data_IF_098284556418
#
_entry.id   IF_098284556418
#
_cell.length_a   1.000
_cell.length_b   1.000
_cell.length_c   1.000
_cell.angle_alpha   90.00
_cell.angle_beta   90.00
_cell.angle_gamma   90.00
#
_symmetry.space_group_name_H-M   'P 1'
#
loop_
_entity.id
_entity.type
_entity.pdbx_description
1 polymer ?
#
# COMPACT_ATOMS: atom_id res chain seq x y z
N UNK A 1 16.47 14.42 20.05
CA UNK A 1 17.65 15.00 18.98
C UNK A 1 16.75 14.04 17.62
N UNK A 2 15.67 14.77 17.02
CA UNK A 2 15.06 14.00 15.93
C UNK A 2 15.84 13.68 14.45
N UNK A 3 16.22 12.64 14.59
CA UNK A 3 16.57 12.18 12.93
C UNK A 3 15.78 12.62 11.87
N UNK A 4 16.09 13.97 11.46
CA UNK A 4 15.28 14.09 9.82
C UNK A 4 16.21 13.29 8.64
N UNK A 5 15.08 11.77 8.68
CA UNK A 5 15.23 10.93 7.74
C UNK A 5 15.13 11.98 6.57
N UNK A 6 16.09 12.36 5.66
CA UNK A 6 15.92 12.90 4.36
C UNK A 6 15.34 12.18 3.25
N UNK A 7 14.33 12.65 3.37
CA UNK A 7 12.86 11.83 2.30
C UNK A 7 13.44 12.65 1.03
N UNK A 8 13.82 11.98 -0.51
CA UNK A 8 14.32 12.51 -1.36
C UNK A 8 13.70 13.54 -2.08
N UNK A 9 14.09 13.96 -2.93
CA UNK A 9 13.70 15.12 -3.76
C UNK A 9 11.74 14.88 -4.20
N UNK A 10 11.60 14.20 -4.41
CA UNK A 10 10.06 14.04 -5.16
C UNK A 10 8.91 13.56 -3.89
N UNK A 11 9.40 13.11 -2.92
CA UNK A 11 8.76 13.46 -1.70
C UNK A 11 8.76 13.76 -0.69
N UNK A 12 9.58 15.18 -0.81
CA UNK A 12 9.55 16.54 -0.17
C UNK A 12 8.22 17.70 -0.56
N UNK A 13 8.21 17.44 -1.95
CA UNK A 13 6.83 18.24 -2.40
C UNK A 13 5.64 18.01 -2.12
N UNK A 14 5.22 16.80 -2.15
CA UNK A 14 4.31 16.10 -1.94
C UNK A 14 3.70 16.10 -0.12
N UNK A 15 5.12 16.04 0.83
CA UNK A 15 4.49 16.39 2.01
C UNK A 15 4.76 17.55 2.36
N UNK A 16 5.16 18.55 1.71
CA UNK A 16 4.59 20.26 1.98
C UNK A 16 3.34 20.25 1.30
N UNK A 17 2.54 20.21 0.84
CA UNK A 17 1.35 19.74 0.31
C UNK A 17 0.10 19.15 0.62
N UNK A 18 0.81 17.89 1.48
CA UNK A 18 -0.06 16.85 2.63
C UNK A 18 -0.29 17.51 3.64
N UNK A 19 0.94 18.68 4.07
CA UNK A 19 0.87 19.29 5.65
C UNK A 19 0.32 20.82 5.57
N UNK A 20 0.37 21.41 3.92
CA UNK A 20 -0.43 22.49 4.02
C UNK A 20 -2.18 21.73 4.12
N UNK A 21 -2.41 20.92 3.46
CA UNK A 21 -3.96 20.15 3.42
C UNK A 21 -4.40 20.01 4.98
N UNK A 22 -3.58 19.40 5.61
CA UNK A 22 -3.77 19.10 6.82
C UNK A 22 -3.95 20.27 7.66
N UNK A 23 -3.43 21.53 7.69
CA UNK A 23 -3.89 22.53 8.10
C UNK A 23 -5.34 23.31 8.05
N UNK A 24 -5.50 23.44 6.46
CA UNK A 24 -6.42 23.51 6.36
C UNK A 24 -7.67 22.88 6.71
N UNK A 25 -7.51 21.52 6.77
CA UNK A 25 -8.67 20.71 7.44
C UNK A 25 -9.23 20.73 9.62
N UNK A 26 -7.66 21.23 9.92
CA UNK A 26 -7.58 21.47 11.19
C UNK A 26 -8.44 22.81 11.30
N UNK A 27 -7.89 24.14 10.18
CA UNK A 27 -8.99 25.49 10.11
C UNK A 27 -10.43 25.25 10.57
N UNK A 28 -10.38 24.28 8.97
CA UNK A 28 -12.13 24.05 9.30
C UNK A 28 -12.86 23.74 9.93
N UNK A 29 -12.21 23.13 11.07
CA UNK A 29 -12.89 22.64 12.42
C UNK A 29 -13.42 21.03 11.90
N UNK A 30 -13.17 20.23 11.13
CA UNK A 30 -13.73 19.07 10.40
C UNK A 30 -12.94 18.22 11.70
N UNK A 31 -13.68 17.59 12.15
CA UNK A 31 -13.55 16.37 13.25
C UNK A 31 -13.52 15.16 12.37
N UNK A 32 -14.15 15.07 11.42
CA UNK A 32 -14.70 14.15 10.82
C UNK A 32 -13.43 13.10 10.17
N UNK A 33 -12.28 14.24 9.99
CA UNK A 33 -10.75 13.22 9.63
C UNK A 33 -9.84 13.48 10.69
N UNK A 34 -9.88 13.58 12.15
CA UNK A 34 -8.94 13.45 12.93
C UNK A 34 -8.69 12.53 12.71
N UNK A 35 -9.04 10.78 12.77
CA UNK A 35 -8.68 9.08 12.65
C UNK A 35 -8.04 9.45 11.85
N UNK A 36 -8.21 10.11 10.66
CA UNK A 36 -7.29 9.98 9.37
C UNK A 36 -6.00 10.31 9.35
N UNK A 37 -6.00 11.64 10.50
CA UNK A 37 -4.72 13.05 10.53
C UNK A 37 -3.77 11.99 11.51
N UNK A 38 -4.57 11.42 12.46
CA UNK A 38 -3.43 10.62 13.34
C UNK A 38 -3.09 9.45 12.75
N UNK A 39 -3.91 8.56 11.73
CA UNK A 39 -3.48 7.37 11.01
C UNK A 39 -2.02 8.13 10.52
N UNK A 40 -2.41 8.90 9.24
CA UNK A 40 -1.16 10.08 8.23
C UNK A 40 0.02 10.52 9.74
N UNK A 41 -0.41 11.09 10.16
CA UNK A 41 0.88 11.43 11.60
C UNK A 41 2.03 9.77 11.91
N UNK A 42 1.35 9.09 12.48
CA UNK A 42 1.68 7.66 12.95
C UNK A 42 2.30 6.82 11.67
N UNK A 43 1.57 6.90 10.36
CA UNK A 43 2.69 6.09 9.57
C UNK A 43 3.25 7.44 8.38
N UNK A 44 4.04 8.28 8.67
CA UNK A 44 4.26 9.01 7.98
C UNK A 44 5.66 8.87 7.52
N UNK A 45 6.12 8.06 7.74
CA UNK A 45 7.81 8.03 7.15
C UNK A 45 7.87 6.88 5.94
N UNK A 46 6.45 5.44 6.63
CA UNK A 46 6.46 4.33 5.57
C UNK A 46 5.90 4.70 4.48
N UNK A 47 4.99 6.53 5.14
CA UNK A 47 4.46 6.57 3.47
C UNK A 47 5.23 7.07 2.65
N UNK A 48 6.01 7.86 2.81
CA UNK A 48 7.70 8.82 2.71
C UNK A 48 8.42 7.99 1.98
N UNK A 49 8.76 6.65 2.77
CA UNK A 49 9.86 5.71 2.04
C UNK A 49 9.08 4.56 1.18
N UNK A 50 7.70 5.01 0.66
CA UNK A 50 6.99 3.85 -0.47
C UNK A 50 7.19 5.10 -1.49
N UNK A 51 7.21 6.62 -1.36
CA UNK A 51 7.52 7.54 -2.90
C UNK A 51 8.74 7.34 -2.90
N UNK A 52 9.42 6.86 -2.17
CA UNK A 52 11.42 7.16 -2.78
C UNK A 52 11.54 5.93 -3.53
N UNK A 53 10.53 5.13 -3.91
CA UNK A 53 11.02 3.70 -4.53
C UNK A 53 10.48 4.20 -6.37
N UNK A 54 9.64 4.81 -6.19
CA UNK A 54 8.19 4.90 -7.34
C UNK A 54 7.59 3.11 -7.69
N UNK A 55 8.09 2.30 -5.76
CA UNK A 55 7.17 0.80 -6.45
C UNK A 55 5.87 1.00 -7.17
N UNK A 56 5.30 0.88 -8.20
CA UNK A 56 4.46 0.84 -8.87
C UNK A 56 3.17 -0.83 -7.66
N UNK A 57 2.52 0.32 -7.29
CA UNK A 57 1.39 -1.11 -6.52
C UNK A 57 1.10 -1.90 -7.54
N UNK A 58 1.48 -2.04 -8.79
CA UNK A 58 0.92 -3.09 -9.85
C UNK A 58 1.29 -4.27 -9.62
N UNK A 59 2.67 -4.52 -8.98
CA UNK A 59 2.66 -6.19 -8.14
C UNK A 59 1.97 -6.26 -7.18
N UNK A 60 1.34 -5.62 -6.38
CA UNK A 60 1.14 -6.36 -4.95
C UNK A 60 -0.40 -6.26 -5.34
N UNK A 61 -0.95 -5.05 -6.46
CA UNK A 61 -2.26 -5.50 -7.11
C UNK A 61 -2.57 -6.25 -8.04
N UNK A 62 -2.28 -6.58 -8.81
CA UNK A 62 -1.98 -8.13 -9.74
C UNK A 62 -1.72 -9.54 -8.85
N UNK A 63 -0.96 -9.16 -7.79
CA UNK A 63 -0.96 -10.42 -6.93
C UNK A 63 -2.55 -10.44 -5.95
N UNK A 64 -2.57 -9.24 -5.11
CA UNK A 64 -3.97 -9.56 -4.73
C UNK A 64 -5.66 -9.94 -5.49
N UNK A 65 -5.53 -9.58 -7.00
CA UNK A 65 -5.95 -10.13 -7.81
C UNK A 65 -6.23 -11.47 -8.27
N UNK A 66 -4.88 -11.95 -8.51
CA UNK A 66 -4.82 -13.57 -8.73
C UNK A 66 -5.36 -14.10 -7.27
N UNK A 67 -5.12 -13.92 -6.56
CA UNK A 67 -5.31 -14.44 -4.88
C UNK A 67 -7.00 -14.46 -4.41
N UNK A 68 -7.51 -13.13 -5.32
CA UNK A 68 -8.98 -13.17 -4.93
C UNK A 68 -9.24 -14.17 -5.72
N UNK A 69 -9.37 -14.46 -7.31
CA UNK A 69 -9.50 -15.21 -8.66
C UNK A 69 -9.11 -16.70 -8.08
N UNK A 70 -8.27 -17.15 -7.07
CA UNK A 70 -7.81 -18.30 -6.49
C UNK A 70 -8.83 -18.55 -5.71
N UNK A 71 -9.18 -17.68 -5.07
CA UNK A 71 -10.70 -18.43 -3.78
C UNK A 71 -11.67 -18.33 -3.95
N UNK A 72 -12.12 -17.93 -5.85
CA UNK A 72 -13.50 -17.81 -6.02
C UNK A 72 -12.96 -19.16 -6.81
N UNK A 73 -11.85 -19.63 -7.51
CA UNK A 73 -11.94 -21.07 -7.85
C UNK A 73 -11.61 -21.95 -7.11
N UNK A 74 -10.83 -22.14 -5.63
CA UNK A 74 -11.03 -22.65 -4.51
C UNK A 74 -12.04 -22.79 -3.80
N UNK A 75 -13.27 -22.46 -4.08
CA UNK A 75 -14.32 -22.26 -3.21
C UNK A 75 -14.66 -23.50 -2.54
N UNK A 76 -14.94 -24.32 -1.37
CA UNK A 76 -14.87 -25.40 -0.31
C UNK A 76 -13.70 -26.43 -0.36
N UNK A 77 -12.42 -25.56 -0.95
CA UNK A 77 -11.01 -26.12 -0.25
C UNK A 77 -10.43 -25.71 0.15
N UNK A 78 -10.50 -25.89 1.77
CA UNK A 78 -9.81 -25.41 2.94
C UNK A 78 -8.61 -25.92 3.15
N UNK A 79 -7.93 -26.69 2.37
CA UNK A 79 -6.56 -26.92 2.77
C UNK A 79 -5.39 -26.05 2.79
N UNK A 80 -5.00 -25.41 2.95
CA UNK A 80 -4.11 -24.24 3.02
C UNK A 80 -3.17 -24.57 2.03
N UNK A 81 -2.60 -26.09 2.14
CA UNK A 81 -1.44 -26.59 1.46
C UNK A 81 -1.82 -26.40 0.06
N UNK A 82 -3.12 -27.18 -0.49
CA UNK A 82 -3.66 -27.36 -1.47
C UNK A 82 -3.60 -25.82 -2.24
N UNK A 83 -4.21 -24.79 -1.37
CA UNK A 83 -4.14 -23.04 -1.88
C UNK A 83 -2.92 -22.99 -2.14
N UNK A 84 -1.63 -23.25 -1.48
CA UNK A 84 -0.42 -22.35 -2.01
C UNK A 84 0.00 -22.64 -2.71
N UNK A 85 -0.40 -24.36 -2.96
CA UNK A 85 0.24 -25.53 -4.20
C UNK A 85 -0.88 -24.73 -5.26
N UNK A 86 -1.89 -24.58 -5.72
CA UNK A 86 -2.05 -23.25 -6.63
C UNK A 86 -1.79 -22.23 -6.78
N UNK A 87 -1.39 -21.40 -6.07
CA UNK A 87 -1.07 -20.05 -5.78
C UNK A 87 0.11 -20.07 -6.46
N UNK A 88 1.14 -20.86 -6.22
CA UNK A 88 2.61 -21.40 -6.63
C UNK A 88 2.16 -21.82 -8.30
N UNK A 89 1.24 -22.37 -8.93
CA UNK A 89 1.23 -22.92 -10.36
C UNK A 89 0.38 -21.60 -10.78
N UNK A 90 -0.24 -20.78 -10.30
CA UNK A 90 -0.89 -20.12 -11.02
C UNK A 90 -0.14 -18.91 -11.28
N UNK A 91 1.36 -18.57 -10.26
CA UNK A 91 2.31 -17.63 -10.52
C UNK A 91 3.55 -18.18 -11.65
N UNK A 92 3.72 -19.39 -11.40
CA UNK A 92 4.73 -19.84 -12.15
C UNK A 92 4.32 -20.29 -13.48
N UNK A 93 3.32 -20.83 -14.22
CA UNK A 93 2.11 -20.86 -14.89
C UNK A 93 2.48 -19.93 -15.92
N UNK A 94 1.75 -18.52 -15.69
CA UNK A 94 2.34 -17.65 -16.20
C UNK A 94 4.08 -17.12 -17.01
N UNK A 95 4.50 -18.03 -16.40
CA UNK A 95 6.19 -17.51 -17.04
C UNK A 95 6.80 -17.98 -18.16
N UNK A 96 5.61 -19.82 -18.23
CA UNK A 96 6.28 -20.68 -19.09
C UNK A 96 5.47 -20.11 -20.46
N UNK A 97 4.50 -19.14 -20.53
CA UNK A 97 3.62 -18.85 -21.09
C UNK A 97 3.68 -17.46 -21.95
N UNK A 98 4.52 -16.52 -21.20
CA UNK A 98 4.70 -14.92 -21.92
C UNK A 98 6.54 -14.91 -22.10
#
# INVERSE_FOLDING_TARGET
>A
MGTQTFAPFGAFGFWRSLQGWTEQVKAAGLSCFDKFLNTLHNWQDGILNYLDGWHTSGFVAGLNHKLQLLKRRCFGLDDPVELFRRLWLDLKGLRLWA
#
